data_IF_913053478000
#
_entry.id   IF_913053478000
#
_cell.length_a   1.000
_cell.length_b   1.000
_cell.length_c   1.000
_cell.angle_alpha   90.00
_cell.angle_beta   90.00
_cell.angle_gamma   90.00
#
_symmetry.space_group_name_H-M   'P 1'
#
loop_
_entity.id
_entity.type
_entity.pdbx_description
1 polymer ?
#
# COMPACT_ATOMS: atom_id res chain seq x y z
N UNK A 1 -19.38 4.16 -3.63
CA UNK A 1 -18.47 4.15 -2.35
C UNK A 1 -18.34 5.58 -1.80
N UNK A 2 -18.13 6.33 -0.78
CA UNK A 2 -17.58 7.65 -0.42
C UNK A 2 -16.07 7.78 0.24
N UNK A 3 -15.89 6.69 0.55
CA UNK A 3 -14.60 6.20 0.87
C UNK A 3 -13.44 6.80 -0.02
N UNK A 4 -12.68 7.51 0.27
CA UNK A 4 -11.64 8.11 -0.41
C UNK A 4 -10.08 8.26 0.31
N UNK A 5 -9.24 7.12 0.45
CA UNK A 5 -8.06 6.71 0.96
C UNK A 5 -7.26 8.20 0.93
N UNK A 6 -7.38 8.61 0.10
CA UNK A 6 -6.40 9.94 0.10
C UNK A 6 -6.28 10.61 1.39
N UNK A 7 -7.59 10.36 1.90
CA UNK A 7 -7.69 11.08 3.43
C UNK A 7 -7.37 11.02 4.29
N UNK A 8 -7.30 9.63 4.43
CA UNK A 8 -6.47 9.03 5.41
C UNK A 8 -5.26 8.19 5.27
N UNK A 9 -4.49 8.31 4.25
CA UNK A 9 -3.04 8.36 3.88
C UNK A 9 -1.95 8.48 4.77
N UNK A 10 -1.40 7.38 5.44
CA UNK A 10 -0.03 8.05 6.22
C UNK A 10 -0.62 8.42 7.81
N UNK A 11 -1.69 7.95 7.98
CA UNK A 11 -2.49 7.61 9.44
C UNK A 11 -1.46 6.78 10.10
N UNK A 12 -1.84 6.55 11.78
CA UNK A 12 -1.02 5.35 12.22
C UNK A 12 -1.51 4.38 11.86
N UNK A 13 -3.10 3.62 11.55
CA UNK A 13 -3.14 2.46 10.98
C UNK A 13 -2.54 2.10 9.89
N UNK A 14 -2.36 3.06 8.86
CA UNK A 14 -1.70 2.18 7.52
C UNK A 14 -0.19 2.64 7.83
N UNK A 15 0.63 2.87 8.90
CA UNK A 15 2.28 2.71 9.60
C UNK A 15 1.88 1.35 9.71
N UNK A 16 0.92 0.77 11.01
CA UNK A 16 1.31 -0.33 11.65
C UNK A 16 1.40 -1.64 10.32
N UNK A 17 0.15 -1.27 9.41
CA UNK A 17 -0.56 -2.12 8.23
C UNK A 17 0.88 -2.34 7.23
N UNK A 18 1.50 -0.78 7.03
CA UNK A 18 2.96 -1.19 5.71
C UNK A 18 3.99 -1.69 6.29
N UNK A 19 4.06 -1.54 7.63
CA UNK A 19 5.48 -1.55 8.28
C UNK A 19 5.14 -3.32 8.39
N UNK A 20 4.27 -3.89 8.85
CA UNK A 20 3.91 -5.32 8.62
C UNK A 20 3.49 -6.28 6.94
N UNK A 21 3.31 -5.51 6.05
CA UNK A 21 3.38 -5.63 4.75
C UNK A 21 4.73 -5.92 4.27
N UNK A 22 5.63 -5.11 4.24
CA UNK A 22 6.56 -4.93 4.19
C UNK A 22 7.64 -5.56 4.65
N UNK A 23 7.06 -6.10 5.83
CA UNK A 23 7.69 -7.71 6.71
C UNK A 23 7.55 -8.71 6.41
N UNK A 24 6.22 -8.90 5.91
CA UNK A 24 5.58 -10.09 5.65
C UNK A 24 6.17 -10.06 4.46
N UNK A 25 6.53 -9.24 2.90
CA UNK A 25 6.80 -9.75 1.82
C UNK A 25 8.21 -10.24 1.90
N UNK A 26 9.20 -9.72 2.73
CA UNK A 26 10.50 -9.83 2.98
C UNK A 26 10.93 -11.42 3.61
N UNK A 27 10.31 -11.88 4.50
CA UNK A 27 10.30 -12.77 5.16
C UNK A 27 9.42 -13.84 4.28
N UNK A 28 8.55 -13.75 3.50
CA UNK A 28 8.05 -14.81 2.56
C UNK A 28 8.94 -14.87 0.96
N UNK A 29 9.73 -13.55 0.93
CA UNK A 29 11.03 -13.93 -0.19
C UNK A 29 12.13 -14.74 0.27
N UNK A 30 12.56 -14.88 1.15
CA UNK A 30 13.21 -15.50 2.34
C UNK A 30 13.18 -16.82 1.76
N UNK A 31 11.85 -17.35 1.53
CA UNK A 31 11.64 -19.34 1.78
C UNK A 31 11.24 -19.35 0.08
N UNK A 32 11.28 -18.52 -0.93
CA UNK A 32 10.70 -18.79 -2.34
C UNK A 32 9.76 -17.43 -2.92
N UNK A 33 9.70 -17.58 -4.14
CA UNK A 33 8.84 -16.67 -4.48
C UNK A 33 7.66 -16.13 -4.28
N UNK A 34 6.92 -15.00 -3.96
CA UNK A 34 5.77 -14.47 -3.63
C UNK A 34 4.98 -14.08 -4.26
N UNK A 35 3.70 -14.18 -4.40
CA UNK A 35 2.65 -13.58 -4.96
C UNK A 35 2.07 -13.22 -3.63
N UNK A 36 1.69 -11.60 -3.97
CA UNK A 36 1.04 -10.96 -3.23
C UNK A 36 -0.56 -10.27 -3.89
N UNK A 37 -1.80 -10.84 -3.01
CA UNK A 37 -3.19 -10.40 -3.46
C UNK A 37 -3.26 -9.44 -2.90
N UNK A 38 -3.37 -8.15 -3.41
CA UNK A 38 -4.01 -7.31 -2.40
C UNK A 38 -5.94 -7.24 -3.20
N UNK A 39 -7.00 -7.17 -2.05
CA UNK A 39 -8.20 -7.33 -2.40
C UNK A 39 -8.78 -5.60 -2.38
N UNK A 40 -8.45 -5.26 -1.59
CA UNK A 40 -8.70 -3.82 -1.31
C UNK A 40 -7.42 -2.71 -2.21
N UNK A 41 -6.84 -2.53 -2.91
CA UNK A 41 -5.69 -2.08 -3.60
C UNK A 41 -5.43 -0.75 -3.52
N UNK A 42 -6.40 0.13 -3.82
CA UNK A 42 -6.58 1.32 -3.59
C UNK A 42 -6.21 1.91 -4.66
N UNK A 43 -5.76 3.46 -5.09
CA UNK A 43 -4.67 4.41 -5.80
C UNK A 43 -3.43 4.04 -5.98
N UNK A 44 -2.48 3.19 -4.96
CA UNK A 44 -1.36 3.28 -4.85
C UNK A 44 -0.34 3.77 -4.39
N UNK A 45 -0.55 5.39 -4.70
CA UNK A 45 -0.28 6.84 -4.71
C UNK A 45 -0.43 7.63 -4.21
N UNK A 46 -0.31 8.25 -2.84
CA UNK A 46 -1.35 9.24 -2.48
C UNK A 46 -0.81 10.44 -2.39
N UNK A 47 -1.00 11.84 -2.88
CA UNK A 47 -0.91 13.08 -2.74
C UNK A 47 -1.13 13.71 -1.25
N UNK A 48 -0.29 13.80 -0.58
CA UNK A 48 -0.27 14.24 0.82
C UNK A 48 -0.46 15.91 0.77
N UNK A 49 -0.37 16.92 -0.09
CA UNK A 49 -0.76 18.41 -0.02
C UNK A 49 -1.78 18.55 -0.47
N UNK A 50 -2.99 17.50 -0.91
CA UNK A 50 -4.34 17.78 -1.26
C UNK A 50 -4.83 17.52 -0.04
N UNK A 51 -6.51 16.56 0.05
CA UNK A 51 -7.08 16.37 0.99
C UNK A 51 -6.85 15.93 2.12
N UNK A 52 -5.72 15.48 2.07
CA UNK A 52 -5.17 14.70 3.42
C UNK A 52 -4.58 16.09 3.98
N UNK A 53 -4.39 17.08 3.73
CA UNK A 53 -3.91 17.99 4.13
C UNK A 53 -5.34 18.48 5.19
N UNK A 54 -6.21 18.62 5.01
CA UNK A 54 -7.90 18.62 6.15
C UNK A 54 -8.12 17.81 6.85
N UNK A 55 -7.33 16.52 7.01
CA UNK A 55 -7.55 15.50 8.08
C UNK A 55 -6.26 15.76 9.26
N UNK A 56 -5.20 16.16 9.06
CA UNK A 56 -4.06 16.31 9.49
C UNK A 56 -3.67 14.77 10.39
N UNK A 57 -4.18 13.70 9.85
CA UNK A 57 -3.96 12.20 10.11
C UNK A 57 -2.64 12.06 9.66
N UNK A 58 -2.03 12.50 8.96
CA UNK A 58 -0.63 12.39 8.12
C UNK A 58 0.52 13.22 9.02
N UNK A 59 -0.17 13.99 9.59
CA UNK A 59 0.75 15.09 10.30
C UNK A 59 1.07 14.29 12.09
N UNK A 60 -0.21 13.69 11.96
CA UNK A 60 -0.16 12.46 13.06
C UNK A 60 0.68 11.24 13.33
N UNK A 61 0.68 10.73 11.86
CA UNK A 61 1.60 9.75 11.42
C UNK A 61 2.49 9.63 10.78
N UNK A 62 2.71 9.63 9.22
CA UNK A 62 3.94 9.34 8.39
C UNK A 62 4.93 10.68 8.20
N UNK A 63 4.24 12.18 8.52
CA UNK A 63 5.18 13.14 9.45
C UNK A 63 6.11 12.83 10.28
N UNK A 64 5.57 12.44 11.93
CA UNK A 64 5.98 12.14 12.90
C UNK A 64 6.86 10.82 12.25
N UNK A 65 7.06 9.51 11.62
CA UNK A 65 7.68 8.42 11.39
C UNK A 65 8.94 9.64 10.71
N UNK A 66 8.90 10.26 10.10
CA UNK A 66 9.98 10.84 8.99
C UNK A 66 10.73 11.98 10.05
N UNK A 67 10.32 11.86 11.22
CA UNK A 67 11.16 12.93 11.82
C UNK A 67 11.37 12.52 13.45
N UNK A 68 11.38 11.36 13.28
CA UNK A 68 11.75 10.14 14.74
C UNK A 68 13.04 10.06 14.44
N UNK A 69 13.68 9.64 15.38
CA UNK A 69 14.80 8.96 16.02
C UNK A 69 14.89 7.49 16.38
N UNK A 70 15.73 7.04 16.48
CA UNK A 70 15.48 5.48 17.01
C UNK A 70 14.27 4.61 16.42
N UNK A 71 14.22 4.55 15.30
CA UNK A 71 12.94 3.67 14.56
C UNK A 71 13.17 2.20 14.96
N UNK A 72 12.27 1.20 15.38
CA UNK A 72 12.01 -0.21 15.42
C UNK A 72 12.18 -0.41 13.59
N UNK A 73 13.60 -1.94 13.40
CA UNK A 73 13.42 -1.91 12.08
C UNK A 73 12.37 -1.94 11.28
N UNK A 74 11.05 -2.29 11.48
CA UNK A 74 9.78 -2.26 10.61
C UNK A 74 9.43 -1.12 10.34
N UNK A 75 9.35 -0.14 11.22
CA UNK A 75 9.28 1.26 10.79
C UNK A 75 10.16 1.51 9.77
N UNK A 76 11.35 1.30 10.46
CA UNK A 76 12.68 1.92 9.89
C UNK A 76 12.74 1.90 8.07
N UNK A 77 12.34 0.56 8.06
CA UNK A 77 11.96 0.09 6.34
C UNK A 77 10.58 0.81 5.93
N UNK A 78 9.57 1.11 6.35
CA UNK A 78 8.92 1.59 5.94
C UNK A 78 8.92 3.43 5.67
N UNK A 79 10.00 3.68 6.68
CA UNK A 79 10.74 5.30 6.43
C UNK A 79 11.67 5.65 5.18
N UNK A 80 11.89 4.47 4.48
CA UNK A 80 12.72 4.21 3.53
C UNK A 80 12.10 4.32 2.53
N UNK A 81 10.87 3.61 2.35
CA UNK A 81 10.34 3.53 1.00
C UNK A 81 9.41 4.95 0.92
N UNK A 82 8.75 5.40 2.06
CA UNK A 82 8.24 6.93 1.89
C UNK A 82 9.37 7.82 1.14
N UNK A 83 10.62 7.71 2.24
CA UNK A 83 11.82 8.71 1.64
C UNK A 83 12.06 8.59 -0.30
N UNK A 84 11.92 6.76 -0.81
CA UNK A 84 12.19 6.94 -1.80
C UNK A 84 10.88 7.23 -3.16
N UNK A 85 9.59 7.27 -2.70
CA UNK A 85 8.86 8.16 -3.33
C UNK A 85 8.92 9.79 -3.16
N UNK A 86 9.88 10.07 -2.45
CA UNK A 86 9.73 11.39 -2.08
C UNK A 86 11.50 11.84 -2.48
N UNK A 87 12.29 11.94 -3.56
CA UNK A 87 13.27 11.90 -4.03
C UNK A 87 13.94 13.74 -3.86
N UNK A 88 15.27 13.73 -2.79
CA UNK A 88 15.26 15.14 -2.62
C UNK A 88 14.68 16.46 -1.49
N UNK A 89 14.10 15.09 -0.88
CA UNK A 89 13.25 15.46 0.94
C UNK A 89 14.30 15.45 1.77
N UNK A 90 15.24 16.71 2.23
CA UNK A 90 15.43 16.61 3.16
C UNK A 90 15.10 16.49 4.57
N UNK A 91 15.73 16.34 5.72
CA UNK A 91 15.32 16.12 7.09
C UNK A 91 14.62 17.82 7.47
N UNK A 92 12.96 17.14 7.68
CA UNK A 92 12.09 18.41 8.38
C UNK A 92 11.76 18.91 6.69
N UNK A 93 11.22 18.22 5.75
CA UNK A 93 11.03 18.64 4.35
C UNK A 93 9.21 18.17 4.79
N UNK A 94 8.28 19.43 4.23
CA UNK A 94 7.24 18.24 4.29
C UNK A 94 6.90 16.62 3.14
N UNK A 95 6.25 15.87 3.55
CA UNK A 95 6.17 14.80 2.65
C UNK A 95 5.28 15.01 1.96
N UNK A 96 5.17 14.76 0.21
CA UNK A 96 4.50 15.26 -0.66
C UNK A 96 3.62 13.70 -0.87
N UNK A 97 4.49 12.43 -0.94
CA UNK A 97 4.24 11.32 -1.27
C UNK A 97 3.77 10.29 -0.37
N UNK A 98 2.82 9.70 -0.20
CA UNK A 98 2.26 8.42 0.76
C UNK A 98 2.20 7.56 -0.42
N UNK A 99 3.80 6.42 -0.10
CA UNK A 99 3.14 4.78 -0.91
C UNK A 99 1.79 4.12 -0.17
N UNK A 100 0.99 3.62 -0.72
CA UNK A 100 -0.09 2.39 -0.31
C UNK A 100 0.32 1.10 -0.57
N UNK A 101 -0.12 0.53 -0.54
CA UNK A 101 0.21 -1.15 -0.32
C UNK A 101 0.95 -1.45 -1.79
N UNK A 102 0.43 -1.52 -3.13
CA UNK A 102 0.48 -1.73 -4.21
C UNK A 102 1.95 -1.58 -4.47
N UNK A 103 2.25 0.37 -4.69
CA UNK A 103 3.71 0.71 -4.38
C UNK A 103 4.57 0.26 -3.23
N UNK A 104 4.22 0.03 -2.52
CA UNK A 104 5.02 -0.68 -1.29
C UNK A 104 5.55 -2.01 -1.88
N UNK A 105 4.68 -2.72 -2.24
CA UNK A 105 4.91 -4.54 -2.60
C UNK A 105 5.63 -4.19 -3.78
N UNK A 106 5.11 -3.30 -4.80
CA UNK A 106 5.97 -3.39 -6.04
C UNK A 106 6.89 -2.96 -5.71
N UNK A 107 7.22 -2.34 -5.61
CA UNK A 107 9.15 -1.90 -5.35
C UNK A 107 9.82 -3.13 -4.40
N UNK A 108 9.31 -4.11 -4.15
CA UNK A 108 10.35 -4.88 -3.80
C UNK A 108 10.32 -6.01 -4.38
N UNK A 109 9.43 -6.59 -5.47
CA UNK A 109 9.03 -7.74 -6.01
C UNK A 109 10.51 -7.65 -6.72
N UNK A 110 10.67 -9.43 -6.72
CA UNK A 110 11.77 -9.62 -7.79
C UNK A 110 11.11 -10.06 -9.05
N UNK A 111 12.26 -10.70 -10.34
CA UNK A 111 11.66 -11.00 -11.53
C UNK A 111 10.55 -11.72 -11.45
N UNK A 112 10.22 -13.21 -10.30
CA UNK A 112 9.30 -14.34 -9.87
C UNK A 112 8.78 -13.97 -8.81
N UNK A 113 8.84 -12.90 -8.41
CA UNK A 113 7.38 -12.42 -7.55
C UNK A 113 6.50 -11.52 -8.31
N UNK A 114 5.12 -11.70 -7.39
CA UNK A 114 4.11 -10.82 -8.54
C UNK A 114 3.10 -9.89 -7.90
N UNK A 115 2.87 -9.12 -8.17
CA UNK A 115 1.52 -8.40 -6.80
C UNK A 115 0.36 -8.27 -7.97
N UNK A 116 -0.87 -8.79 -7.35
CA UNK A 116 -1.97 -8.45 -8.33
C UNK A 116 -2.99 -7.83 -6.72
N UNK A 117 -3.70 -6.45 -7.47
CA UNK A 117 -4.26 -5.96 -6.39
C UNK A 117 -5.92 -5.90 -7.42
N UNK A 118 -6.60 -5.47 -6.35
CA UNK A 118 -8.04 -5.29 -6.78
C UNK A 118 -8.54 -4.16 -6.23
N UNK A 119 -9.20 -3.35 -6.74
CA UNK A 119 -10.13 -2.12 -6.92
C UNK A 119 -11.35 -2.65 -7.49
N UNK A 120 -12.51 -1.63 -6.59
CA UNK A 120 -13.87 -1.68 -6.93
C UNK A 120 -14.22 -0.13 -7.69
N UNK A 121 -13.54 0.28 -7.12
CA UNK A 121 -13.96 2.16 -7.39
C UNK A 121 -13.65 2.44 -8.51
N UNK A 122 -14.17 2.29 -9.91
CA UNK A 122 -13.56 2.92 -11.25
C UNK A 122 -13.39 4.35 -11.29
N UNK A 123 -13.27 5.00 -10.28
CA UNK A 123 -12.26 6.30 -10.53
C UNK A 123 -11.44 6.04 -9.49
N UNK A 124 -10.89 5.34 -9.47
CA UNK A 124 -9.61 4.98 -8.34
C UNK A 124 -8.71 4.15 -9.47
N UNK A 125 -9.36 3.01 -10.23
CA UNK A 125 -8.61 1.97 -11.52
C UNK A 125 -7.91 2.95 -11.70
N UNK A 126 -7.87 3.63 -13.03
CA UNK A 126 -6.68 4.90 -12.89
C UNK A 126 -5.88 5.52 -12.63
N UNK A 127 -5.67 5.68 -11.67
CA UNK A 127 -4.87 5.92 -10.49
C UNK A 127 -4.12 4.96 -9.97
N UNK A 128 -4.92 3.38 -9.74
CA UNK A 128 -3.89 2.32 -9.06
C UNK A 128 -2.99 2.40 -10.58
N UNK A 129 -3.31 1.91 -11.75
CA UNK A 129 -2.50 1.40 -13.24
C UNK A 129 -1.80 2.09 -13.31
N UNK A 130 -1.86 3.66 -12.88
CA UNK A 130 -0.61 4.48 -13.27
C UNK A 130 0.34 4.35 -12.25
N UNK A 131 -0.12 3.80 -11.05
CA UNK A 131 0.76 3.93 -10.20
C UNK A 131 2.27 2.60 -10.35
N UNK A 132 1.32 1.73 -10.87
CA UNK A 132 2.32 0.37 -11.62
C UNK A 132 2.35 0.19 -12.33
N UNK A 133 2.61 1.10 -13.47
CA UNK A 133 2.85 1.15 -14.82
C UNK A 133 4.51 1.15 -15.08
N UNK A 134 5.41 1.50 -13.55
CA UNK A 134 7.06 1.03 -13.88
C UNK A 134 6.88 -0.56 -13.20
N UNK A 135 6.06 -1.07 -12.53
CA UNK A 135 6.59 -2.37 -11.91
C UNK A 135 5.99 -3.80 -13.05
N UNK A 136 6.94 -3.92 -13.52
CA UNK A 136 5.89 -5.12 -14.89
C UNK A 136 5.65 -6.19 -13.69
N UNK A 137 5.35 -6.67 -12.68
CA UNK A 137 5.38 -7.94 -11.94
C UNK A 137 4.15 -7.08 -11.33
N UNK A 138 3.79 -6.55 -10.99
CA UNK A 138 2.37 -5.82 -10.60
C UNK A 138 1.23 -5.16 -11.39
N UNK A 139 -0.11 -6.16 -11.35
CA UNK A 139 -0.97 -5.40 -12.05
C UNK A 139 -1.94 -5.02 -10.99
N UNK A 140 -3.14 -4.15 -11.53
CA UNK A 140 -4.06 -3.73 -10.74
C UNK A 140 -5.44 -4.06 -11.76
N UNK A 141 -6.50 -4.65 -11.05
CA UNK A 141 -7.60 -5.05 -11.64
C UNK A 141 -9.07 -4.55 -11.38
N UNK A 142 -9.98 -4.25 -11.82
CA UNK A 142 -11.37 -4.01 -11.66
C UNK A 142 -11.76 -5.05 -10.86
N UNK A 143 -12.60 -5.24 -10.21
CA UNK A 143 -13.63 -6.03 -9.39
C UNK A 143 -13.96 -6.01 -7.29
N UNK A 144 -14.69 -6.93 -7.27
CA UNK A 144 -14.54 -7.15 -6.11
C UNK A 144 -13.35 -8.08 -5.96
N UNK A 145 -12.39 -7.48 -4.74
CA UNK A 145 -11.25 -8.22 -4.37
C UNK A 145 -11.94 -9.38 -3.26
N UNK A 146 -13.05 -9.47 -2.71
CA UNK A 146 -13.39 -10.55 -1.91
C UNK A 146 -13.58 -11.96 -2.98
N UNK A 147 -14.20 -11.78 -4.09
CA UNK A 147 -14.34 -12.61 -5.02
C UNK A 147 -13.13 -13.09 -5.73
N UNK A 148 -12.59 -12.39 -6.22
CA UNK A 148 -11.75 -12.33 -6.99
C UNK A 148 -10.37 -13.02 -6.85
N UNK A 149 -10.18 -12.53 -5.47
CA UNK A 149 -9.11 -13.01 -4.96
C UNK A 149 -8.91 -14.66 -5.16
N UNK A 150 -10.12 -15.64 -4.48
CA UNK A 150 -10.37 -17.09 -4.46
C UNK A 150 -9.69 -17.57 -5.60
N UNK A 151 -10.06 -17.11 -7.24
CA UNK A 151 -9.53 -17.16 -8.14
C UNK A 151 -8.33 -17.42 -8.28
N UNK A 152 -7.56 -15.93 -7.99
CA UNK A 152 -6.15 -15.51 -8.34
C UNK A 152 -5.45 -16.59 -6.84
N UNK A 153 -5.47 -17.03 -5.51
CA UNK A 153 -5.14 -17.64 -4.95
C UNK A 153 -5.44 -19.16 -5.33
N UNK A 154 -6.09 -19.82 -5.98
CA UNK A 154 -6.16 -21.12 -6.58
C UNK A 154 -4.64 -21.13 -7.82
N UNK A 155 -4.26 -20.40 -8.32
CA UNK A 155 -3.76 -20.53 -9.03
C UNK A 155 -2.52 -20.03 -8.85
N UNK A 156 -2.32 -19.25 -7.58
CA UNK A 156 -0.87 -18.91 -7.01
C UNK A 156 0.17 -19.71 -6.19
N UNK A 157 0.78 -19.69 -6.40
CA UNK A 157 2.04 -20.36 -5.85
C UNK A 157 2.12 -19.88 -4.37
N UNK A 158 1.82 -20.11 -3.41
CA UNK A 158 2.02 -19.62 -2.08
C UNK A 158 2.05 -17.98 -1.58
N UNK A 159 0.41 -18.26 -1.87
CA UNK A 159 -0.02 -16.57 -1.82
C UNK A 159 -0.13 -15.94 -0.49
N UNK A 160 0.60 -14.86 -0.35
CA UNK A 160 0.26 -13.44 0.40
C UNK A 160 -0.87 -12.97 0.18
N UNK A 161 -2.31 -13.29 1.18
CA UNK A 161 -2.79 -12.33 0.61
C UNK A 161 -3.49 -10.77 1.58
N UNK A 162 -3.59 -9.52 1.13
CA UNK A 162 -3.80 -8.41 1.84
C UNK A 162 -5.36 -8.63 1.86
N UNK A 163 -6.23 -8.03 3.14
CA UNK A 163 -7.41 -8.12 3.30
C UNK A 163 -7.36 -6.41 3.90
N UNK A 164 -8.10 -4.94 3.99
CA UNK A 164 -7.82 -4.56 3.81
C UNK A 164 -9.03 -3.55 3.43
N UNK A 165 -10.48 -4.04 3.64
CA UNK A 165 -11.40 -3.23 3.04
C UNK A 165 -11.54 -1.87 4.19
N UNK A 166 -12.49 -1.22 3.59
CA UNK A 166 -12.46 0.58 4.06
C UNK A 166 -13.14 0.24 5.24
N UNK A 167 -14.13 -0.94 5.62
CA UNK A 167 -15.05 -1.36 6.60
C UNK A 167 -16.61 -0.10 6.64
N UNK A 168 -16.43 0.37 5.53
CA UNK A 168 -17.72 1.67 5.53
C UNK A 168 -19.18 0.92 5.50
N UNK A 169 -19.33 -0.78 4.75
CA UNK A 169 -20.81 -1.62 5.19
C UNK A 169 -20.37 -2.19 6.07
N UNK A 170 -21.66 -2.48 6.78
CA UNK A 170 -21.94 -3.83 7.78
C UNK A 170 -21.25 -4.59 7.38
N UNK A 171 -21.73 -5.43 6.27
CA UNK A 171 -21.21 -6.22 5.26
C UNK A 171 -19.57 -6.64 5.06
N UNK A 172 -19.10 -5.22 5.90
CA UNK A 172 -17.20 -5.42 6.10
C UNK A 172 -16.70 -6.29 6.84
N UNK A 173 -17.27 -6.81 7.82
CA UNK A 173 -17.17 -7.11 8.96
C UNK A 173 -17.72 -9.11 9.03
N UNK A 174 -18.16 -8.98 8.01
CA UNK A 174 -19.04 -10.95 8.14
C UNK A 174 -18.48 -11.61 6.69
#
# INVERSE_FOLDING_TARGET
MNYRHSFHAGNFADLVKHALVLWLVRDRQARGPVAVLDTHAGGGLYDLHGDATRSREAEAGVARLMTSEDLPAPLAALAAEVRAVNPGLAAGDPIRWYPGSPVLVARMLRADDRYLGFELNEAVLPLLAESLAAYPEADGQPGDGYEAVLEAAAQASGPLVLIDPPFERPDDYV
#
